data_IF_259171707545
#
_entry.id   IF_259171707545
#
_cell.length_a   1.000
_cell.length_b   1.000
_cell.length_c   1.000
_cell.angle_alpha   90.00
_cell.angle_beta   90.00
_cell.angle_gamma   90.00
#
_symmetry.space_group_name_H-M   'P 1'
#
loop_
_entity.id
_entity.type
_entity.pdbx_description
1 polymer ?
#
# COMPACT_ATOMS: atom_id res chain seq x y z
N UNK A 1 5.28 -5.27 39.59
CA UNK A 1 5.75 -5.56 38.62
C UNK A 1 7.23 -5.95 38.25
N UNK A 2 7.99 -6.89 37.49
CA UNK A 2 9.47 -6.67 37.77
C UNK A 2 10.36 -5.14 37.05
N UNK A 3 9.87 -4.52 36.50
CA UNK A 3 10.22 -2.99 35.67
C UNK A 3 9.86 -2.62 37.61
N UNK A 4 9.43 -2.77 38.10
CA UNK A 4 8.88 -1.96 39.28
C UNK A 4 9.93 -1.37 40.09
N UNK A 5 10.29 -3.22 40.41
CA UNK A 5 11.09 -3.62 41.33
C UNK A 5 12.72 -3.27 40.62
N UNK A 6 12.80 -2.83 39.50
CA UNK A 6 14.25 -2.55 39.02
C UNK A 6 14.50 -0.82 39.09
N UNK A 7 13.19 -0.35 39.29
CA UNK A 7 13.57 0.95 38.83
C UNK A 7 13.38 1.66 37.31
N UNK A 8 12.41 0.86 36.51
CA UNK A 8 12.79 1.27 35.24
C UNK A 8 11.52 1.27 34.39
N UNK A 9 10.27 1.85 35.86
CA UNK A 9 8.78 2.08 35.11
C UNK A 9 8.71 2.93 34.10
N UNK A 10 9.57 4.06 34.23
CA UNK A 10 9.69 4.89 32.93
C UNK A 10 9.64 4.22 31.45
N UNK A 11 10.34 3.19 31.59
CA UNK A 11 10.91 2.46 30.85
C UNK A 11 9.25 1.49 29.51
N UNK A 12 8.86 0.86 30.89
CA UNK A 12 7.28 0.44 30.36
C UNK A 12 6.79 1.47 30.00
N UNK A 13 6.34 2.46 30.74
CA UNK A 13 5.11 3.15 30.53
C UNK A 13 5.18 4.06 28.81
N UNK A 14 6.83 4.14 28.56
CA UNK A 14 7.18 4.85 27.27
C UNK A 14 7.02 3.83 26.46
N UNK A 15 7.15 2.14 26.46
CA UNK A 15 6.99 1.30 24.85
C UNK A 15 6.04 1.12 25.24
N UNK A 16 4.83 1.07 26.08
CA UNK A 16 3.18 0.70 26.24
C UNK A 16 2.44 2.23 25.88
N UNK A 17 3.19 3.05 26.04
CA UNK A 17 2.42 4.35 25.65
C UNK A 17 2.98 4.39 24.01
N UNK A 18 4.03 4.49 23.32
CA UNK A 18 3.78 4.02 22.29
C UNK A 18 3.25 3.06 21.09
N UNK A 19 3.10 1.65 21.36
CA UNK A 19 2.06 0.78 21.49
C UNK A 19 0.63 1.28 21.18
N UNK A 20 0.10 1.96 22.53
CA UNK A 20 -1.24 2.17 22.22
C UNK A 20 -1.42 3.62 21.16
N UNK A 21 -0.57 4.48 21.41
CA UNK A 21 -0.53 5.43 20.19
C UNK A 21 -0.32 5.29 18.65
N UNK A 22 0.58 4.03 18.26
CA UNK A 22 0.49 3.70 17.43
C UNK A 22 -1.00 2.35 16.83
N UNK A 23 -1.56 1.72 17.58
CA UNK A 23 -2.85 1.53 17.42
C UNK A 23 -3.36 2.64 17.12
N UNK A 24 -3.79 3.41 18.03
CA UNK A 24 -5.00 4.49 18.05
C UNK A 24 -4.52 5.00 16.41
N UNK A 25 -3.83 5.76 16.20
CA UNK A 25 -3.39 6.43 15.60
C UNK A 25 -3.55 5.80 14.06
N UNK A 26 -3.17 4.56 13.41
CA UNK A 26 -3.32 3.93 12.50
C UNK A 26 -4.90 3.37 12.55
N UNK A 27 -5.64 3.22 13.33
CA UNK A 27 -6.56 2.58 13.63
C UNK A 27 -7.65 3.97 13.29
N UNK A 28 -7.71 5.00 13.40
CA UNK A 28 -8.33 6.54 13.22
C UNK A 28 -7.89 6.81 11.65
N UNK A 29 -6.47 6.96 11.29
CA UNK A 29 -6.19 6.82 9.51
C UNK A 29 -6.98 5.53 8.94
N UNK A 30 -7.37 4.57 9.47
CA UNK A 30 -7.73 3.55 8.14
C UNK A 30 -9.16 3.70 8.38
N UNK A 31 -9.52 3.87 9.46
CA UNK A 31 -11.24 4.59 10.22
C UNK A 31 -11.50 5.83 8.98
N UNK A 32 -10.82 6.42 8.99
CA UNK A 32 -11.11 7.72 8.41
C UNK A 32 -10.84 7.45 6.43
N UNK A 33 -9.85 6.92 6.29
CA UNK A 33 -9.44 6.73 4.71
C UNK A 33 -11.03 5.83 4.17
N UNK A 34 -11.15 4.52 4.92
CA UNK A 34 -12.35 3.60 4.77
C UNK A 34 -13.73 4.95 4.91
N UNK A 35 -13.98 5.25 5.62
CA UNK A 35 -15.05 5.76 6.11
C UNK A 35 -15.57 7.09 5.31
N UNK A 36 -15.13 8.17 4.81
CA UNK A 36 -14.56 8.71 4.32
C UNK A 36 -14.91 8.53 2.45
N UNK A 37 -14.57 7.20 1.80
CA UNK A 37 -14.90 6.58 0.81
C UNK A 37 -15.84 6.07 0.73
N UNK A 38 -16.22 5.70 1.81
CA UNK A 38 -17.71 5.08 1.81
C UNK A 38 -19.00 5.99 1.58
N UNK A 39 -18.70 7.32 2.60
CA UNK A 39 -19.68 8.73 2.24
C UNK A 39 -19.35 9.00 0.89
N UNK A 40 -18.18 9.17 -0.07
CA UNK A 40 -18.13 9.43 -1.01
C UNK A 40 -19.17 8.15 -1.95
N UNK A 41 -18.87 7.32 -1.97
CA UNK A 41 -19.64 6.02 -2.70
C UNK A 41 -21.29 6.49 -2.30
N UNK A 42 -21.69 6.58 -1.30
CA UNK A 42 -22.97 6.83 -1.24
C UNK A 42 -23.79 8.23 -1.56
N UNK A 43 -22.95 9.23 -1.97
CA UNK A 43 -23.36 10.62 -2.50
C UNK A 43 -22.84 10.36 -3.79
N UNK A 44 -22.56 9.06 -4.51
CA UNK A 44 -22.35 8.95 -6.33
C UNK A 44 -23.17 8.26 -6.40
N UNK A 45 -23.87 7.34 -5.33
CA UNK A 45 -25.16 6.42 -5.60
C UNK A 45 -26.29 7.17 -6.95
N UNK A 46 -26.54 6.22 -7.60
CA UNK A 46 -27.89 6.96 -8.86
C UNK A 46 -29.22 7.57 -7.23
N UNK A 47 -29.73 8.63 -7.91
CA UNK A 47 -31.00 9.05 -7.05
C UNK A 47 -32.48 8.11 -6.72
N UNK A 48 -32.23 7.63 -7.99
CA UNK A 48 -33.53 7.00 -8.50
C UNK A 48 -32.30 5.42 -8.55
N UNK A 49 -32.96 4.20 -8.35
CA UNK A 49 -32.55 2.75 -8.42
C UNK A 49 -33.08 2.65 -9.73
N UNK A 50 -32.35 2.08 -10.45
CA UNK A 50 -33.19 1.84 -11.94
C UNK A 50 -33.89 0.29 -11.77
N UNK A 51 -34.80 -0.59 -11.99
CA UNK A 51 -35.39 -1.55 -11.91
C UNK A 51 -34.15 -3.13 -12.51
N UNK A 52 -33.98 -3.94 -11.99
CA UNK A 52 -33.46 -4.93 -13.19
C UNK A 52 -33.31 -6.13 -11.87
N UNK A 53 -32.60 -7.32 -12.37
CA UNK A 53 -32.64 -8.25 -11.60
C UNK A 53 -31.84 -8.34 -10.00
N UNK A 54 -31.01 -7.20 -10.58
CA UNK A 54 -29.79 -6.95 -9.64
C UNK A 54 -30.19 -6.27 -8.48
N UNK A 55 -31.28 -5.52 -8.72
CA UNK A 55 -32.41 -4.57 -7.31
C UNK A 55 -33.19 -6.18 -7.05
N UNK A 56 -33.30 -6.60 -7.30
CA UNK A 56 -34.62 -7.64 -7.22
C UNK A 56 -33.74 -8.51 -6.06
N UNK A 57 -32.61 -8.68 -6.29
CA UNK A 57 -31.96 -9.60 -4.94
C UNK A 57 -31.48 -8.17 -3.74
N UNK A 58 -31.35 -7.29 -4.07
CA UNK A 58 -30.36 -6.13 -3.14
C UNK A 58 -31.81 -5.55 -2.27
N UNK A 59 -32.98 -5.51 -3.28
CA UNK A 59 -34.40 -5.22 -2.03
C UNK A 59 -34.37 -4.99 -0.71
N UNK A 60 -34.01 -6.46 0.08
CA UNK A 60 -34.32 -6.60 1.10
C UNK A 60 -33.17 -5.85 1.86
N UNK A 61 -32.03 -6.00 0.96
CA UNK A 61 -30.45 -5.33 1.60
C UNK A 61 -31.10 -3.62 1.69
N UNK A 62 -31.54 -3.46 0.91
CA UNK A 62 -31.58 -1.82 0.77
C UNK A 62 -33.05 -0.93 1.90
N UNK A 63 -33.70 -2.25 1.92
CA UNK A 63 -35.04 -1.86 3.11
C UNK A 63 -34.74 -2.03 4.13
N UNK A 64 -33.62 -3.02 5.13
CA UNK A 64 -33.22 -3.05 6.24
C UNK A 64 -32.01 -2.20 6.35
N UNK A 65 -31.14 -2.02 5.32
CA UNK A 65 -29.93 -0.92 5.43
C UNK A 65 -30.10 0.68 5.17
N UNK A 66 -31.15 1.15 4.72
CA UNK A 66 -31.47 2.44 3.62
C UNK A 66 -31.37 3.07 5.12
N UNK A 67 -32.07 2.79 6.04
CA UNK A 67 -32.53 4.13 7.31
C UNK A 67 -30.97 3.88 8.15
N UNK A 68 -30.51 2.86 8.03
CA UNK A 68 -29.07 2.78 8.86
C UNK A 68 -27.92 2.55 8.45
N UNK A 69 -28.15 2.92 7.23
CA UNK A 69 -26.63 3.42 6.38
C UNK A 69 -25.62 3.86 6.97
N UNK A 70 -25.53 4.96 7.43
CA UNK A 70 -24.78 5.43 7.90
C UNK A 70 -24.01 4.80 9.13
N UNK A 71 -24.82 4.20 10.31
CA UNK A 71 -24.27 3.35 11.36
C UNK A 71 -23.24 2.04 10.70
N UNK A 72 -24.18 1.28 9.46
CA UNK A 72 -23.39 0.30 8.58
C UNK A 72 -22.01 0.67 8.11
N UNK A 73 -21.65 1.63 7.65
CA UNK A 73 -20.70 2.43 7.33
C UNK A 73 -19.70 2.67 8.75
N UNK A 74 -20.42 3.12 9.57
CA UNK A 74 -19.63 3.60 11.25
C UNK A 74 -18.53 2.22 11.36
N UNK A 75 -20.09 1.16 11.39
CA UNK A 75 -19.39 -0.70 12.04
C UNK A 75 -18.36 -0.93 11.14
N UNK A 76 -18.32 -0.83 9.91
CA UNK A 76 -17.52 -1.58 8.86
C UNK A 76 -16.45 -0.83 8.72
N UNK A 77 -16.23 0.45 8.78
CA UNK A 77 -15.27 1.36 9.05
C UNK A 77 -14.02 1.04 10.36
N UNK A 78 -15.08 0.83 11.68
CA UNK A 78 -14.20 0.14 12.62
C UNK A 78 -13.89 -0.90 13.15
N UNK A 79 -14.98 -2.08 12.56
CA UNK A 79 -14.15 -3.36 12.34
C UNK A 79 -12.90 -3.37 11.63
N UNK A 80 -12.66 -3.40 10.05
CA UNK A 80 -11.64 -2.91 9.45
C UNK A 80 -10.31 -1.93 10.08
N UNK A 81 -10.94 -1.13 10.61
CA UNK A 81 -10.11 -0.19 11.07
C UNK A 81 -9.32 -0.82 12.73
N UNK A 82 -10.45 -1.02 13.30
CA UNK A 82 -9.39 -2.13 14.54
C UNK A 82 -8.46 -3.03 13.99
N UNK A 83 -9.33 -4.17 13.35
CA UNK A 83 -8.19 -5.36 12.25
C UNK A 83 -6.92 -4.49 12.30
N UNK A 84 -6.64 -3.58 11.36
CA UNK A 84 -5.96 -3.24 10.91
C UNK A 84 -4.81 -2.32 11.45
N UNK A 85 -5.34 -1.78 12.92
CA UNK A 85 -4.66 -0.99 14.14
C UNK A 85 -4.17 -1.39 14.70
N UNK A 86 -4.64 -2.85 15.62
CA UNK A 86 -4.17 -3.94 16.02
C UNK A 86 -2.93 -4.33 15.57
N UNK A 87 -2.83 -4.70 14.03
CA UNK A 87 -1.69 -5.45 13.52
C UNK A 87 -0.15 -4.46 14.09
N UNK A 88 -0.50 -3.19 14.27
CA UNK A 88 0.70 -2.43 14.55
C UNK A 88 1.56 -2.20 15.72
N UNK A 89 0.81 -2.65 16.63
CA UNK A 89 1.48 -3.02 18.00
C UNK A 89 2.59 -2.99 18.29
N UNK A 90 3.19 -4.13 17.04
CA UNK A 90 4.40 -4.68 17.21
C UNK A 90 5.69 -3.76 16.26
N UNK A 91 5.11 -2.71 15.74
CA UNK A 91 6.24 -1.53 14.97
C UNK A 91 6.48 -0.78 16.52
N UNK A 92 6.41 -0.85 17.34
CA UNK A 92 6.54 0.28 18.10
C UNK A 92 8.10 0.25 18.33
N UNK A 93 9.14 -0.74 18.32
CA UNK A 93 10.65 -0.46 17.82
C UNK A 93 10.94 0.27 17.17
N UNK A 94 10.59 0.50 15.54
CA UNK A 94 10.73 0.38 14.87
C UNK A 94 10.28 2.33 14.83
N UNK A 95 8.83 2.82 15.49
CA UNK A 95 8.51 3.90 15.73
C UNK A 95 9.35 4.74 16.53
N UNK A 96 9.76 3.88 18.03
CA UNK A 96 10.73 4.35 18.66
C UNK A 96 11.72 4.57 18.41
N UNK A 97 12.79 4.00 17.35
CA UNK A 97 14.04 3.91 16.51
C UNK A 97 13.57 5.45 15.52
N UNK A 98 12.52 5.64 14.69
CA UNK A 98 12.52 6.78 13.85
C UNK A 98 11.97 8.05 14.76
N UNK A 99 11.12 7.87 15.64
CA UNK A 99 10.71 9.48 16.78
C UNK A 99 12.71 9.84 17.65
N UNK A 100 13.62 8.68 17.74
CA UNK A 100 14.81 8.87 18.54
C UNK A 100 15.80 8.67 17.21
N UNK A 101 15.57 9.04 16.45
CA UNK A 101 17.05 8.81 15.15
C UNK A 101 17.80 9.76 15.44
N UNK A 102 19.27 9.55 15.24
CA UNK A 102 20.30 9.93 15.26
C UNK A 102 21.41 10.15 13.88
N UNK A 103 21.92 11.25 13.65
CA UNK A 103 22.44 11.20 12.92
C UNK A 103 23.71 10.25 13.18
N UNK A 104 24.68 9.30 12.63
CA UNK A 104 25.85 8.40 12.44
C UNK A 104 26.89 9.25 12.19
N UNK A 105 27.20 9.98 11.21
CA UNK A 105 28.13 10.52 10.51
C UNK A 105 28.89 10.22 9.77
N UNK A 106 28.16 9.39 9.41
CA UNK A 106 29.00 8.36 7.87
C UNK A 106 28.10 8.20 7.22
N UNK A 107 28.30 8.52 5.84
CA UNK A 107 27.42 8.28 4.66
C UNK A 107 27.63 7.44 3.84
N UNK A 108 26.52 6.71 3.59
CA UNK A 108 26.77 5.50 1.99
C UNK A 108 27.00 6.05 1.05
N UNK A 109 28.12 5.44 0.52
CA UNK A 109 28.59 6.08 -0.91
C UNK A 109 28.25 5.66 -1.95
N UNK A 110 26.97 5.08 -2.25
CA UNK A 110 25.93 4.87 -3.19
C UNK A 110 24.16 5.86 -3.15
N UNK A 111 24.23 6.27 -2.49
CA UNK A 111 23.06 7.58 -2.07
C UNK A 111 23.49 8.23 -1.11
N UNK A 112 24.55 8.78 -0.57
CA UNK A 112 24.85 9.75 0.15
C UNK A 112 24.06 10.12 1.39
N UNK A 113 23.00 9.09 1.56
CA UNK A 113 22.62 9.28 2.83
C UNK A 113 23.26 8.73 4.19
N UNK A 114 22.75 9.26 5.07
CA UNK A 114 23.60 8.66 6.53
C UNK A 114 23.16 7.41 6.99
N UNK A 115 23.89 6.68 7.90
CA UNK A 115 23.81 5.48 8.01
C UNK A 115 22.72 5.27 9.08
N UNK A 116 22.38 5.76 9.64
CA UNK A 116 21.11 6.27 10.63
C UNK A 116 19.87 6.45 9.79
N UNK A 117 19.62 6.95 8.12
CA UNK A 117 18.70 6.95 7.80
C UNK A 117 18.57 5.28 7.80
N UNK A 118 18.67 4.42 7.54
CA UNK A 118 18.80 3.33 6.87
C UNK A 118 18.61 2.44 8.41
N UNK A 119 19.16 2.68 9.67
CA UNK A 119 19.05 2.05 10.42
C UNK A 119 17.16 2.67 11.93
N UNK A 120 17.42 4.02 11.57
CA UNK A 120 16.67 4.61 12.50
C UNK A 120 14.95 5.17 11.78
N UNK A 121 15.18 5.00 10.44
CA UNK A 121 13.95 5.37 9.86
C UNK A 121 13.12 4.81 8.51
N UNK A 122 14.15 4.40 7.91
CA UNK A 122 14.11 3.34 6.58
C UNK A 122 12.98 2.21 6.98
N UNK A 123 12.97 1.51 7.98
CA UNK A 123 12.14 0.22 8.14
C UNK A 123 10.69 0.29 8.77
N UNK A 124 10.68 1.66 9.68
CA UNK A 124 9.46 2.56 9.33
C UNK A 124 8.58 3.05 8.58
N UNK A 125 9.55 3.80 7.68
CA UNK A 125 8.98 4.26 6.63
C UNK A 125 8.26 2.99 5.32
N UNK A 126 9.24 1.83 5.26
CA UNK A 126 8.63 1.17 4.94
C UNK A 126 7.61 0.50 5.09
N UNK A 127 7.32 0.17 6.36
CA UNK A 127 6.28 -0.11 7.30
C UNK A 127 5.28 0.60 6.83
N UNK A 128 5.01 2.57 6.98
CA UNK A 128 3.93 2.77 6.52
C UNK A 128 3.39 3.04 5.05
N UNK A 129 4.43 3.18 4.41
CA UNK A 129 3.70 2.81 3.21
C UNK A 129 3.55 1.56 2.10
N UNK A 130 4.01 0.37 3.09
CA UNK A 130 3.12 -1.18 2.98
C UNK A 130 1.68 -1.21 3.23
N UNK A 131 1.61 -0.35 5.13
CA UNK A 131 0.65 -0.62 5.19
C UNK A 131 -0.58 0.24 4.66
N UNK A 132 -0.09 1.41 4.10
CA UNK A 132 -0.72 2.51 3.78
C UNK A 132 -1.23 1.88 2.12
N UNK A 133 -0.09 0.89 1.52
CA UNK A 133 -0.85 0.26 0.40
C UNK A 133 -1.98 -1.23 0.37
N UNK A 134 -1.74 -1.37 1.32
CA UNK A 134 -2.70 -2.56 1.89
C UNK A 134 -4.18 -1.72 2.24
N UNK A 135 -4.07 -0.99 3.44
CA UNK A 135 -5.05 0.10 3.60
C UNK A 135 -5.95 -0.07 1.78
N UNK A 136 -5.52 0.74 1.13
CA UNK A 136 -5.93 1.53 -0.35
C UNK A 136 -6.82 0.63 -0.66
N UNK A 137 -5.93 -0.70 -0.75
CA UNK A 137 -6.34 -2.18 -1.57
C UNK A 137 -7.48 -2.31 -0.82
N UNK A 138 -7.69 -2.89 0.51
CA UNK A 138 -8.99 -2.77 1.08
C UNK A 138 -9.85 -2.14 0.88
N UNK A 139 -10.28 -0.97 1.34
CA UNK A 139 -10.26 0.39 0.51
C UNK A 139 -11.24 0.66 -0.58
N UNK A 140 -10.68 0.29 -1.70
CA UNK A 140 -10.49 0.18 -2.95
C UNK A 140 -11.72 -1.35 -3.07
N UNK A 141 -11.37 -2.54 -2.38
CA UNK A 141 -12.45 -3.53 -3.16
C UNK A 141 -13.66 -2.86 -1.95
N UNK A 142 -13.33 -2.63 -0.32
CA UNK A 142 -15.18 -2.70 -0.09
C UNK A 142 -15.45 -1.38 -1.02
N UNK A 143 -15.19 -0.32 -1.59
CA UNK A 143 -15.63 0.53 -2.03
C UNK A 143 -16.27 0.17 -2.70
N UNK A 144 -15.63 -0.78 -4.04
CA UNK A 144 -16.14 -1.24 -4.88
C UNK A 144 -17.87 -1.66 -4.98
N UNK A 145 -17.38 -2.83 -3.62
CA UNK A 145 -18.76 -3.36 -3.18
C UNK A 145 -19.14 -2.14 -3.21
N UNK A 146 -19.55 -1.46 -2.16
CA UNK A 146 -20.49 -0.46 -1.93
C UNK A 146 -20.69 0.26 -3.25
N UNK A 147 -20.10 0.31 -4.45
CA UNK A 147 -20.96 0.66 -5.64
C UNK A 147 -21.55 -0.09 -5.99
N UNK A 148 -21.24 -0.96 -5.89
CA UNK A 148 -22.17 -2.26 -6.96
C UNK A 148 -23.49 -2.39 -5.98
N UNK A 149 -23.30 -2.89 -4.80
CA UNK A 149 -24.51 -2.40 -3.69
C UNK A 149 -25.51 -1.28 -3.81
N UNK A 150 -25.04 -0.43 -4.30
CA UNK A 150 -25.60 1.55 -4.34
C UNK A 150 -26.56 1.32 -5.66
N UNK A 151 -26.07 0.76 -6.73
CA UNK A 151 -26.19 0.70 -8.05
C UNK A 151 -25.48 1.36 -9.01
N UNK A 152 -24.34 1.14 -8.42
CA UNK A 152 -22.96 2.98 -9.20
C UNK A 152 -22.75 1.47 -10.23
N UNK A 153 -22.57 -0.12 -9.92
CA UNK A 153 -21.77 -0.85 -10.82
C UNK A 153 -23.06 -2.05 -11.11
N UNK A 154 -23.16 -2.16 -12.28
CA UNK A 154 -24.72 -2.90 -12.73
C UNK A 154 -23.75 -3.99 -14.22
N UNK A 155 -23.88 -5.70 -13.60
CA UNK A 155 -23.26 -6.63 -14.39
C UNK A 155 -24.17 -6.81 -15.73
N UNK A 156 -25.91 -6.58 -14.90
CA UNK A 156 -26.23 -7.15 -15.75
C UNK A 156 -27.34 -6.56 -16.90
N UNK A 157 -26.92 -5.11 -17.18
CA UNK A 157 -27.19 -4.38 -18.08
C UNK A 157 -27.19 -4.50 -19.68
N UNK A 158 -27.67 -4.25 -20.42
CA UNK A 158 -28.00 -3.59 -21.73
C UNK A 158 -27.64 -2.11 -21.81
N UNK A 159 -26.25 -1.33 -22.50
CA UNK A 159 -25.99 -0.13 -22.11
C UNK A 159 -24.84 0.27 -21.31
N UNK A 160 -24.49 0.94 -20.40
CA UNK A 160 -23.41 1.67 -19.25
C UNK A 160 -23.56 0.58 -18.42
N UNK A 161 -22.49 -0.45 -18.10
CA UNK A 161 -22.49 -0.89 -16.98
C UNK A 161 -21.61 -0.44 -15.37
N UNK A 162 -21.29 0.68 -15.60
CA UNK A 162 -20.74 1.75 -14.61
C UNK A 162 -20.68 2.52 -15.00
N UNK A 163 -21.28 3.84 -14.16
CA UNK A 163 -21.60 4.61 -14.35
C UNK A 163 -20.28 5.89 -14.08
N UNK A 164 -20.06 7.12 -15.14
CA UNK A 164 -19.16 7.70 -14.95
C UNK A 164 -18.51 8.12 -13.90
N UNK A 165 -19.20 8.63 -13.09
CA UNK A 165 -18.57 9.09 -11.52
C UNK A 165 -18.16 8.09 -10.83
N UNK A 166 -18.47 6.81 -11.12
CA UNK A 166 -18.04 5.50 -10.36
C UNK A 166 -16.14 5.31 -11.01
N UNK A 167 -16.24 5.20 -12.31
CA UNK A 167 -15.46 5.31 -13.47
C UNK A 167 -14.58 6.26 -12.46
N UNK A 168 -14.65 7.43 -12.30
CA UNK A 168 -13.67 8.28 -11.76
C UNK A 168 -13.66 8.75 -10.56
N UNK A 169 -14.19 8.12 -8.93
CA UNK A 169 -14.07 7.47 -8.31
C UNK A 169 -12.89 6.33 -7.75
N UNK A 170 -13.18 5.13 -8.41
CA UNK A 170 -12.31 3.85 -8.54
C UNK A 170 -10.86 4.82 -9.40
N UNK A 171 -10.72 5.32 -10.24
CA UNK A 171 -9.67 5.99 -10.77
C UNK A 171 -9.14 6.48 -10.01
N UNK A 172 -9.16 7.45 -8.94
CA UNK A 172 -8.56 8.72 -7.97
C UNK A 172 -7.86 7.64 -6.69
N UNK A 173 -8.84 6.09 -6.88
CA UNK A 173 -8.66 5.35 -5.22
C UNK A 173 -7.00 4.54 -6.06
N UNK A 174 -7.41 4.19 -7.51
CA UNK A 174 -6.36 3.07 -8.12
C UNK A 174 -4.88 4.41 -8.36
N UNK A 175 -5.47 5.68 -8.58
CA UNK A 175 -4.01 6.09 -9.40
C UNK A 175 -3.41 6.71 -7.29
N UNK A 176 -4.08 6.45 -6.19
CA UNK A 176 -3.62 6.79 -4.52
C UNK A 176 -2.78 5.45 -4.80
N UNK A 177 -3.07 4.37 -5.03
CA UNK A 177 -2.24 2.96 -4.69
C UNK A 177 -0.94 3.23 -5.94
N UNK A 178 -0.87 3.92 -7.22
CA UNK A 178 -0.37 3.87 -7.96
C UNK A 178 0.81 4.40 -7.26
N UNK A 179 0.50 5.95 -6.81
CA UNK A 179 1.47 6.56 -5.74
C UNK A 179 2.05 6.06 -5.13
N UNK A 180 1.25 5.48 -3.69
CA UNK A 180 1.78 4.88 -2.65
C UNK A 180 3.12 3.59 -3.22
N UNK A 181 3.01 3.24 -4.47
CA UNK A 181 3.45 2.14 -4.99
C UNK A 181 5.13 2.74 -5.56
N UNK A 182 5.01 4.34 -5.99
CA UNK A 182 6.08 4.90 -6.51
C UNK A 182 6.62 5.09 -4.95
N UNK A 183 6.36 5.44 -3.82
CA UNK A 183 6.78 5.85 -3.00
C UNK A 183 7.82 4.40 -2.13
N UNK A 184 7.15 3.46 -2.01
CA UNK A 184 7.26 1.71 -2.40
C UNK A 184 8.81 2.01 -2.83
N UNK A 185 8.40 1.56 -4.04
CA UNK A 185 9.75 1.54 -5.01
C UNK A 185 11.18 2.66 -4.81
N UNK A 186 11.07 3.68 -4.54
CA UNK A 186 11.66 5.03 -4.00
C UNK A 186 12.02 4.65 -2.99
N UNK A 187 11.21 3.68 -2.01
CA UNK A 187 12.48 3.35 -0.32
C UNK A 187 13.05 1.80 -1.00
N UNK A 188 12.44 1.39 -1.71
CA UNK A 188 13.60 -0.34 -2.05
C UNK A 188 14.59 0.06 -2.59
N UNK A 189 15.06 1.43 -3.25
CA UNK A 189 16.23 1.31 -3.81
C UNK A 189 17.20 1.23 -2.74
N UNK A 190 17.04 2.38 -1.47
CA UNK A 190 17.87 1.63 -0.14
C UNK A 190 18.08 0.52 0.31
N UNK A 191 17.21 -0.08 0.12
CA UNK A 191 17.02 -1.38 0.81
C UNK A 191 18.33 -2.60 0.32
N UNK A 192 18.68 -1.90 -1.64
CA UNK A 192 19.57 -2.55 -1.88
C UNK A 192 21.00 -2.12 -0.86
N UNK A 193 21.12 -1.05 -0.71
CA UNK A 193 22.58 -1.06 0.65
C UNK A 193 22.39 -1.60 1.85
N UNK A 194 21.75 -2.43 2.19
CA UNK A 194 21.26 -3.25 3.40
C UNK A 194 21.40 -4.73 2.90
N UNK A 195 21.29 -5.05 1.81
CA UNK A 195 20.66 -6.35 1.25
C UNK A 195 22.19 -7.27 1.95
N UNK A 196 21.43 -8.69 2.11
CA UNK A 196 22.06 -9.92 2.71
C UNK A 196 21.58 -11.14 1.66
N UNK A 197 21.45 -10.56 0.31
CA UNK A 197 20.90 -11.68 -0.33
C UNK A 197 21.95 -12.38 -1.51
N UNK A 198 22.91 -11.07 -1.25
CA UNK A 198 23.91 -11.20 -2.25
C UNK A 198 24.95 -12.33 -1.87
N UNK A 199 26.62 -12.45 -2.65
CA UNK A 199 27.77 -13.14 -1.93
C UNK A 199 28.16 -13.03 -1.16
N UNK A 200 28.03 -11.06 -0.86
CA UNK A 200 28.12 -10.25 0.36
C UNK A 200 27.10 -9.65 1.17
N UNK A 201 27.30 -9.57 1.84
CA UNK A 201 26.61 -8.35 2.64
C UNK A 201 26.75 -6.66 2.06
N UNK A 202 25.39 -6.24 1.64
CA UNK A 202 25.33 -4.58 0.73
C UNK A 202 24.97 -4.85 -0.39
N UNK A 203 25.20 -3.65 -1.20
CA UNK A 203 24.90 -3.62 -2.52
C UNK A 203 25.97 -4.49 -3.54
N UNK A 204 25.51 -5.24 -4.28
CA UNK A 204 26.83 -6.01 -5.27
C UNK A 204 26.48 -5.45 -6.70
N UNK A 205 27.47 -5.58 -7.47
CA UNK A 205 27.25 -5.31 -8.84
C UNK A 205 26.29 -5.58 -9.52
N UNK A 206 25.35 -6.37 -9.37
CA UNK A 206 24.11 -6.75 -9.65
C UNK A 206 22.59 -6.43 -9.22
N UNK A 207 22.91 -5.72 -7.88
CA UNK A 207 21.77 -4.89 -7.22
C UNK A 207 22.16 -3.54 -7.78
N UNK A 208 23.59 -2.72 -8.41
CA UNK A 208 23.46 -1.49 -8.46
C UNK A 208 23.00 -1.44 -9.89
N UNK A 209 23.67 -2.78 -10.88
CA UNK A 209 23.75 -2.50 -12.60
C UNK A 209 22.13 -2.99 -13.33
N UNK A 210 22.09 -3.55 -12.24
CA UNK A 210 20.39 -4.60 -13.03
C UNK A 210 19.30 -4.14 -12.11
N UNK A 211 19.65 -3.99 -10.66
CA UNK A 211 17.78 -3.83 -10.10
C UNK A 211 17.78 -2.63 -9.83
N UNK A 212 18.81 -1.46 -9.66
CA UNK A 212 18.90 0.12 -9.65
C UNK A 212 17.95 0.82 -10.66
N UNK A 213 18.61 0.11 -11.89
CA UNK A 213 17.53 0.64 -13.24
C UNK A 213 16.56 0.22 -12.65
N UNK A 214 16.12 -0.99 -13.28
CA UNK A 214 14.69 -1.38 -12.52
C UNK A 214 14.12 -0.77 -11.94
N UNK A 215 14.09 -0.85 -10.32
CA UNK A 215 13.92 -0.03 -9.44
C UNK A 215 12.73 1.30 -10.28
N UNK A 216 14.22 2.10 -10.83
CA UNK A 216 13.90 3.50 -11.06
C UNK A 216 12.76 3.19 -12.67
N UNK A 217 12.50 2.76 -13.02
CA UNK A 217 11.36 2.12 -14.49
C UNK A 217 10.34 2.04 -13.67
N UNK A 218 10.00 0.74 -12.56
CA UNK A 218 9.07 1.36 -12.22
C UNK A 218 8.56 2.34 -11.68
N UNK A 219 9.50 2.99 -10.52
CA UNK A 219 9.09 4.86 -10.47
C UNK A 219 8.37 5.38 -10.86
N UNK A 220 9.04 5.39 -12.24
CA UNK A 220 8.28 6.03 -13.84
C UNK A 220 7.12 5.48 -14.02
N UNK A 221 6.94 4.26 -14.41
CA UNK A 221 6.19 3.65 -14.89
C UNK A 221 4.57 3.89 -13.92
N UNK A 222 5.06 3.75 -12.68
CA UNK A 222 3.80 4.08 -11.36
C UNK A 222 3.64 5.56 -11.23
N UNK A 223 4.93 6.60 -11.79
CA UNK A 223 3.75 7.97 -11.95
C UNK A 223 3.18 8.01 -13.45
N UNK A 224 3.84 7.67 -13.88
CA UNK A 224 2.90 7.12 -15.25
C UNK A 224 1.53 6.96 -14.86
N UNK A 225 1.39 5.56 -14.38
CA UNK A 225 0.31 5.17 -14.10
C UNK A 225 -0.84 6.13 -13.22
N UNK A 226 -0.25 6.70 -12.23
CA UNK A 226 -1.20 8.25 -11.54
C UNK A 226 -1.64 9.64 -12.12
N UNK A 227 -0.54 9.47 -13.25
CA UNK A 227 -0.87 10.41 -14.38
C UNK A 227 -2.05 10.44 -15.37
N UNK A 228 -2.26 8.66 -15.78
CA UNK A 228 -3.43 8.37 -16.53
C UNK A 228 -4.20 8.56 -15.66
N UNK A 229 -4.25 7.67 -14.37
CA UNK A 229 -5.44 7.91 -13.65
C UNK A 229 -6.09 8.83 -13.06
N UNK A 230 -5.42 10.00 -13.58
CA UNK A 230 -5.58 11.25 -12.96
C UNK A 230 -6.93 11.95 -14.24
N UNK A 231 -5.87 11.71 -15.27
CA UNK A 231 -6.33 11.93 -16.91
C UNK A 231 -8.30 11.48 -17.12
N UNK A 232 -8.01 9.77 -16.53
CA UNK A 232 -8.53 9.68 -16.73
C UNK A 232 -10.68 9.78 -15.85
N UNK A 233 -9.78 10.43 -14.95
CA UNK A 233 -11.15 11.15 -14.16
C UNK A 233 -11.98 12.23 -15.25
N UNK A 234 -11.17 13.36 -16.03
CA UNK A 234 -12.55 13.20 -17.17
C UNK A 234 -12.24 13.28 -18.22
N UNK A 235 -11.44 11.53 -18.74
CA UNK A 235 -12.23 11.05 -19.51
C UNK A 235 -13.38 10.09 -19.81
N UNK A 236 -13.37 9.46 -18.56
CA UNK A 236 -14.66 8.63 -18.01
C UNK A 236 -14.22 6.92 -18.94
N UNK A 237 -13.39 6.77 -19.12
CA UNK A 237 -12.90 5.12 -19.79
C UNK A 237 -12.39 4.34 -19.07
N UNK A 238 -12.80 3.16 -19.29
CA UNK A 238 -12.41 1.85 -19.42
C UNK A 238 -10.44 1.49 -19.49
N UNK A 239 -10.42 1.74 -20.67
CA UNK A 239 -9.15 1.78 -21.23
C UNK A 239 -7.92 2.05 -20.33
N UNK A 240 -8.04 3.64 -19.90
CA UNK A 240 -6.81 3.98 -19.04
C UNK A 240 -6.78 3.41 -17.78
N UNK A 241 -7.56 2.66 -16.98
CA UNK A 241 -7.18 2.04 -15.98
C UNK A 241 -6.81 0.43 -16.50
N UNK A 242 -7.43 0.19 -16.96
CA UNK A 242 -7.08 -1.25 -17.32
C UNK A 242 -5.42 -1.39 -18.36
N UNK A 243 -5.08 -0.35 -18.84
CA UNK A 243 -3.60 -0.25 -19.47
C UNK A 243 -2.91 -0.33 -18.11
N UNK A 244 -3.34 0.99 -17.79
CA UNK A 244 -2.32 1.46 -16.60
C UNK A 244 -2.13 0.07 -14.95
N UNK A 245 -3.23 -0.92 -14.82
CA UNK A 245 -2.63 -1.64 -13.96
C UNK A 245 -2.31 -2.58 -14.58
N UNK A 246 -2.99 -2.73 -15.96
CA UNK A 246 -2.02 -4.55 -16.94
C UNK A 246 -0.74 -3.90 -16.75
N UNK A 247 0.16 -2.75 -17.27
CA UNK A 247 1.78 -2.69 -17.34
C UNK A 247 2.15 -2.64 -16.17
N UNK A 248 1.41 -2.11 -15.38
CA UNK A 248 2.21 -2.14 -13.66
C UNK A 248 2.24 -3.74 -13.47
N UNK A 249 1.31 -4.13 -13.13
CA UNK A 249 1.37 -5.52 -13.41
C UNK A 249 2.07 -6.98 -13.75
N UNK A 250 2.58 -6.58 -15.30
CA UNK A 250 3.41 -7.02 -16.12
C UNK A 250 4.93 -6.76 -15.70
N UNK A 251 4.74 -5.70 -15.30
CA UNK A 251 6.79 -4.96 -15.02
C UNK A 251 6.37 -5.51 -13.84
N UNK A 252 5.33 -5.29 -12.36
CA UNK A 252 5.97 -6.06 -11.36
C UNK A 252 6.41 -7.43 -11.73
N UNK A 253 5.35 -8.42 -12.42
CA UNK A 253 5.88 -10.06 -12.65
C UNK A 253 6.87 -10.27 -12.84
N UNK A 254 7.30 -9.39 -14.34
CA UNK A 254 8.58 -9.52 -14.64
C UNK A 254 9.78 -9.34 -14.07
N UNK A 255 9.84 -8.32 -13.17
CA UNK A 255 10.36 -8.07 -12.05
C UNK A 255 10.55 -8.97 -10.93
N UNK A 256 9.73 -9.62 -10.60
CA UNK A 256 9.31 -10.70 -9.28
C UNK A 256 10.01 -11.95 -9.75
N UNK A 257 9.81 -12.48 -11.21
CA UNK A 257 10.44 -13.59 -11.66
C UNK A 257 11.89 -13.67 -12.11
N UNK A 258 12.09 -12.41 -12.90
CA UNK A 258 13.53 -12.50 -13.32
C UNK A 258 14.99 -12.31 -12.75
N UNK A 259 14.25 -11.52 -11.20
CA UNK A 259 15.49 -11.11 -10.56
C UNK A 259 15.95 -12.35 -9.77
N UNK A 260 15.22 -13.32 -9.25
CA UNK A 260 15.34 -14.59 -8.47
C UNK A 260 16.27 -15.64 -9.56
N UNK A 261 15.52 -15.52 -10.19
CA UNK A 261 16.05 -15.95 -11.55
C UNK A 261 17.64 -16.09 -11.95
N UNK A 262 17.81 -14.77 -12.46
CA UNK A 262 19.77 -13.97 -12.84
C UNK A 262 20.23 -14.89 -11.29
N UNK A 263 20.02 -14.20 -10.30
CA UNK A 263 21.08 -14.24 -9.21
C UNK A 263 21.13 -16.12 -8.72
N UNK A 264 20.30 -16.45 -8.83
CA UNK A 264 19.94 -18.19 -9.00
C UNK A 264 20.69 -18.60 -9.60
N UNK A 265 21.56 -18.69 -11.27
CA UNK A 265 22.17 -18.61 -12.56
C UNK A 265 23.64 -18.09 -12.63
N UNK A 266 23.50 -17.29 -11.44
CA UNK A 266 24.85 -16.65 -11.56
C UNK A 266 25.40 -17.13 -9.69
N UNK A 267 24.72 -17.69 -9.43
CA UNK A 267 24.69 -18.70 -7.86
C UNK A 267 25.74 -19.98 -8.14
N UNK A 268 25.31 -20.41 -9.46
CA UNK A 268 25.59 -21.75 -9.70
C UNK A 268 26.95 -22.33 -10.71
N UNK A 269 27.85 -21.24 -11.15
CA UNK A 269 29.15 -21.12 -11.53
C UNK A 269 30.36 -20.38 -10.80
N UNK A 270 31.15 -20.84 -10.00
CA UNK A 270 32.31 -20.71 -9.27
C UNK A 270 33.40 -21.05 -10.50
N UNK A 271 33.48 -20.16 -10.93
CA UNK A 271 34.59 -20.08 -12.33
C UNK A 271 35.92 -18.96 -11.54
N UNK A 272 35.59 -19.00 -10.44
CA UNK A 272 36.97 -18.48 -9.29
C UNK A 272 38.09 -19.97 -9.32
N UNK A 273 38.03 -21.13 -9.53
CA UNK A 273 38.80 -22.57 -9.29
C UNK A 273 39.94 -22.60 -10.82
N UNK A 274 39.69 -21.80 -11.47
CA UNK A 274 40.98 -22.39 -13.08
C UNK A 274 41.44 -20.76 -13.20
N UNK A 275 41.50 -19.63 -12.37
CA UNK A 275 42.61 -18.97 -12.92
C UNK A 275 43.84 -19.20 -11.79
N UNK A 276 43.83 -20.12 -10.63
CA UNK A 276 45.00 -20.63 -10.30
C UNK A 276 45.44 -21.56 -10.26
N UNK A 277 46.04 -21.91 -11.14
CA UNK A 277 46.44 -23.43 -11.72
C UNK A 277 47.84 -23.19 -12.67
#
# INVERSE_FOLDING_TARGET
MWFDSLGHSSVFRAVFGAQVVLVLLFMALFFTILFGNLVVAQRLAPPIRPPGPEEDLLVHYHTFVGKRARLVRIVISALFALIAGLGVSDKWQDWLLYTNRVDVGITDPQFGRDIGFYIFQLPFLTFVVGWLFGTLIVTLVVTAISHYINGGIRLQTVGERVRPEVKAHLSVLLGAIALVRAADYWLARFELTTSTRGAVDGATYTDVKAQLPAIQLLILISLLAVVLLLVNIRMQGWVLPTLAVGLWVLVALVMGSIYPAVIQNFRVEPAESEKEA
#
